data_IF_719999901968
#
_entry.id   IF_719999901968
#
_cell.length_a   1.000
_cell.length_b   1.000
_cell.length_c   1.000
_cell.angle_alpha   90.00
_cell.angle_beta   90.00
_cell.angle_gamma   90.00
#
_symmetry.space_group_name_H-M   'P 1'
#
loop_
_entity.id
_entity.type
_entity.pdbx_description
1 polymer ?
#
# COMPACT_ATOMS: atom_id res chain seq x y z
N UNK A 1 17.32 -7.38 4.58
CA UNK A 1 16.49 -6.86 2.98
C UNK A 1 14.99 -7.82 3.71
N UNK A 2 15.40 -8.61 4.15
CA UNK A 2 13.38 -9.18 4.65
C UNK A 2 12.50 -7.81 4.94
N UNK A 3 11.08 -8.19 4.30
CA UNK A 3 10.09 -7.66 4.61
C UNK A 3 8.97 -8.24 5.57
N UNK A 4 8.85 -7.46 6.79
CA UNK A 4 7.96 -8.03 7.75
C UNK A 4 6.36 -6.93 7.92
N UNK A 5 5.62 -7.47 8.14
CA UNK A 5 4.19 -6.95 8.34
C UNK A 5 3.79 -6.85 10.26
N UNK A 6 4.26 -5.56 10.59
CA UNK A 6 4.00 -5.32 11.88
C UNK A 6 2.53 -5.25 12.45
N UNK A 7 1.83 -5.84 13.60
CA UNK A 7 0.23 -5.99 13.99
C UNK A 7 0.04 -5.91 15.27
N UNK A 8 -0.72 -5.46 16.04
CA UNK A 8 -1.24 -5.73 17.45
C UNK A 8 -0.31 -4.67 18.14
N UNK A 9 0.76 -3.85 17.82
CA UNK A 9 1.26 -3.14 19.07
C UNK A 9 0.33 -2.38 19.33
N UNK A 10 0.17 -2.19 20.94
CA UNK A 10 -0.57 -1.24 21.70
C UNK A 10 0.62 -0.02 22.00
N UNK A 11 0.28 1.06 22.28
CA UNK A 11 0.63 2.32 22.21
C UNK A 11 0.68 3.18 21.38
N UNK A 12 2.36 2.68 20.22
CA UNK A 12 2.87 3.11 19.19
C UNK A 12 1.83 2.40 18.09
N UNK A 13 0.29 2.95 17.83
CA UNK A 13 -0.24 1.92 16.73
C UNK A 13 -0.24 2.70 15.44
N UNK A 14 0.38 4.11 15.39
CA UNK A 14 1.13 4.01 13.88
C UNK A 14 1.91 3.14 12.91
N UNK A 15 2.36 2.13 13.89
CA UNK A 15 3.39 1.27 12.99
C UNK A 15 2.30 0.11 13.08
N UNK A 16 1.08 -0.32 13.34
CA UNK A 16 0.16 -1.26 12.97
C UNK A 16 -0.39 -1.03 11.16
N UNK A 17 -0.28 -2.37 11.04
CA UNK A 17 -0.38 -2.89 9.66
C UNK A 17 0.84 -2.15 8.49
N UNK A 18 1.95 -2.00 8.98
CA UNK A 18 3.21 -1.04 8.10
C UNK A 18 3.71 -2.70 7.90
N UNK A 19 4.45 -2.77 6.59
CA UNK A 19 5.66 -3.75 6.04
C UNK A 19 6.80 -2.79 6.28
N UNK A 20 7.55 -3.03 6.61
CA UNK A 20 8.31 -2.33 6.90
C UNK A 20 10.05 -3.43 6.20
N UNK A 21 10.91 -2.91 5.31
CA UNK A 21 12.18 -3.64 5.21
C UNK A 21 13.40 -4.06 6.29
N UNK A 22 13.49 -5.33 6.58
CA UNK A 22 14.73 -5.19 7.97
C UNK A 22 15.87 -4.71 7.46
N UNK A 23 16.94 -3.64 7.51
CA UNK A 23 17.93 -2.73 7.96
C UNK A 23 18.78 -3.86 8.17
N UNK A 24 19.07 -4.53 9.68
CA UNK A 24 19.43 -4.99 10.21
C UNK A 24 19.11 -6.10 11.48
N UNK A 25 19.39 -7.20 11.83
CA UNK A 25 19.26 -7.97 12.87
C UNK A 25 20.29 -8.12 14.20
N UNK A 26 19.54 -8.30 15.07
CA UNK A 26 20.13 -8.65 16.46
C UNK A 26 19.67 -10.07 16.86
N UNK A 27 20.67 -11.00 16.65
CA UNK A 27 19.90 -11.87 16.76
C UNK A 27 19.09 -12.26 18.03
N UNK A 28 17.88 -12.85 17.94
CA UNK A 28 17.38 -13.28 19.66
C UNK A 28 16.60 -11.75 20.28
N UNK A 29 17.26 -10.62 19.92
CA UNK A 29 17.21 -9.32 20.29
C UNK A 29 16.20 -8.74 19.90
N UNK A 30 16.15 -8.15 18.41
CA UNK A 30 16.18 -6.54 18.01
C UNK A 30 16.06 -6.96 16.32
N UNK A 31 15.54 -6.06 15.78
CA UNK A 31 15.92 -5.64 14.29
C UNK A 31 15.17 -4.20 13.91
N UNK A 32 16.48 -3.87 13.45
CA UNK A 32 16.40 -2.51 12.73
C UNK A 32 14.81 -2.54 11.42
N UNK A 33 13.97 -1.62 11.57
CA UNK A 33 13.15 -0.83 10.21
C UNK A 33 13.47 -0.15 9.37
N UNK A 34 13.84 -0.43 8.23
CA UNK A 34 14.88 0.64 7.27
C UNK A 34 13.65 1.64 6.88
N UNK A 35 14.54 2.86 6.98
CA UNK A 35 13.51 3.78 6.61
C UNK A 35 11.93 4.47 7.18
N UNK A 36 11.91 3.67 8.28
CA UNK A 36 11.12 3.95 9.00
C UNK A 36 11.57 5.05 10.68
N UNK A 37 10.65 6.59 10.29
CA UNK A 37 11.20 7.79 11.57
C UNK A 37 9.50 7.63 12.29
N UNK A 38 10.13 7.07 13.60
CA UNK A 38 8.68 6.73 14.41
C UNK A 38 9.24 7.94 15.65
N UNK A 39 9.64 9.53 15.36
CA UNK A 39 10.15 10.36 16.42
C UNK A 39 8.83 10.68 16.76
N UNK A 40 7.52 10.92 16.01
CA UNK A 40 6.16 11.56 15.99
C UNK A 40 5.13 10.43 16.46
N UNK A 41 6.01 9.12 17.06
CA UNK A 41 5.14 8.26 17.46
C UNK A 41 4.28 8.23 18.88
N UNK A 42 3.39 7.88 19.53
CA UNK A 42 2.74 7.39 20.31
C UNK A 42 3.76 6.42 21.30
N UNK A 43 4.13 6.58 22.04
CA UNK A 43 5.10 5.33 23.17
C UNK A 43 4.32 4.00 23.23
N UNK A 44 5.08 2.93 22.81
CA UNK A 44 5.34 1.70 23.08
C UNK A 44 4.76 1.60 24.51
N UNK A 45 3.68 0.25 24.67
CA UNK A 45 2.90 0.04 25.61
C UNK A 45 3.34 -1.38 26.02
N UNK A 46 2.60 -1.95 25.11
CA UNK A 46 2.69 -3.49 25.12
C UNK A 46 2.26 -4.15 23.70
N UNK A 47 2.77 -5.81 23.43
CA UNK A 47 1.98 -5.97 22.21
C UNK A 47 2.76 -6.71 20.92
N UNK A 48 2.23 -6.61 20.01
CA UNK A 48 2.63 -6.68 18.62
C UNK A 48 3.41 -8.10 18.11
N UNK A 49 3.19 -8.22 16.73
CA UNK A 49 3.40 -9.32 16.30
C UNK A 49 4.08 -9.06 14.74
N UNK A 50 5.60 -9.62 14.75
CA UNK A 50 6.24 -9.38 13.17
C UNK A 50 5.66 -10.99 12.33
N UNK A 51 5.17 -10.74 11.47
CA UNK A 51 5.19 -11.74 10.13
C UNK A 51 6.17 -11.29 8.85
N UNK A 52 6.96 -12.69 9.09
CA UNK A 52 7.69 -12.67 7.53
C UNK A 52 6.76 -12.47 6.48
N UNK A 53 6.83 -11.97 5.51
CA UNK A 53 6.26 -11.80 3.91
C UNK A 53 7.00 -12.13 3.25
N UNK A 54 6.25 -13.50 2.18
CA UNK A 54 7.55 -14.03 1.53
C UNK A 54 6.24 -13.75 0.28
N UNK A 55 6.59 -13.25 -0.77
CA UNK A 55 6.07 -13.26 -1.97
C UNK A 55 5.75 -14.25 -2.49
N UNK A 56 4.34 -14.78 -3.26
CA UNK A 56 4.02 -15.93 -4.02
C UNK A 56 3.50 -15.95 -5.37
N UNK A 57 3.28 -14.27 -5.30
CA UNK A 57 2.61 -14.13 -7.10
C UNK A 57 3.18 -12.96 -7.42
N UNK A 58 3.55 -13.23 -9.02
CA UNK A 58 3.79 -11.39 -9.40
C UNK A 58 3.38 -11.48 -10.37
N UNK A 59 2.92 -10.12 -10.70
CA UNK A 59 2.33 -9.55 -12.25
C UNK A 59 3.94 -8.87 -13.33
N UNK A 60 4.00 -9.40 -14.23
CA UNK A 60 5.24 -9.18 -14.82
C UNK A 60 4.64 -8.55 -16.40
N UNK A 61 3.33 -8.44 -16.39
CA UNK A 61 2.59 -7.78 -17.41
C UNK A 61 2.07 -6.78 -17.67
N UNK A 62 2.46 -6.16 -16.33
CA UNK A 62 1.70 -4.35 -16.22
C UNK A 62 2.04 -3.60 -16.94
N UNK A 63 0.91 -2.87 -17.48
CA UNK A 63 1.17 -1.88 -18.68
C UNK A 63 1.22 -0.51 -18.07
N UNK A 64 0.44 -0.32 -16.85
CA UNK A 64 0.38 1.11 -16.34
C UNK A 64 -0.15 1.01 -14.61
N UNK A 65 0.69 2.12 -13.95
CA UNK A 65 1.20 2.23 -12.48
C UNK A 65 0.11 3.15 -12.54
N UNK A 66 -0.80 3.57 -11.41
CA UNK A 66 -0.93 4.92 -11.38
C UNK A 66 -1.29 4.86 -9.81
N UNK A 67 -0.75 5.36 -8.77
CA UNK A 67 -0.39 5.41 -7.62
C UNK A 67 -0.10 6.91 -7.02
N UNK A 68 -1.37 7.43 -7.14
CA UNK A 68 -1.30 9.36 -6.54
C UNK A 68 -1.01 9.30 -5.37
N UNK A 69 -0.33 9.87 -4.76
CA UNK A 69 -0.55 10.60 -3.63
C UNK A 69 -1.91 10.79 -2.33
N UNK A 70 -2.12 10.82 -1.52
CA UNK A 70 -2.66 10.59 -0.40
C UNK A 70 -3.08 12.17 -0.47
N UNK A 71 -4.58 13.06 -0.75
CA UNK A 71 -4.87 14.52 -0.01
C UNK A 71 -5.83 14.39 0.94
N UNK A 72 -5.58 15.27 1.75
CA UNK A 72 -6.77 16.38 2.74
C UNK A 72 -7.66 16.18 2.11
N UNK A 73 -8.89 16.01 2.51
CA UNK A 73 -10.05 16.40 2.43
C UNK A 73 -10.18 17.50 2.69
N UNK A 74 -10.88 18.50 1.73
CA UNK A 74 -10.47 19.92 2.00
C UNK A 74 -12.55 20.71 2.06
N UNK A 75 -12.31 21.19 3.69
CA UNK A 75 -13.65 21.74 4.50
C UNK A 75 -13.39 22.72 4.40
N UNK A 76 -14.85 23.38 3.83
CA UNK A 76 -15.55 24.49 3.47
C UNK A 76 -15.94 25.16 4.90
N UNK A 77 -15.07 25.84 5.40
CA UNK A 77 -14.97 26.94 6.40
C UNK A 77 -15.70 28.52 6.07
N UNK A 78 -15.85 28.89 5.37
CA UNK A 78 -16.35 30.22 4.99
C UNK A 78 -17.69 30.49 5.36
N UNK A 79 -17.28 31.64 6.83
CA UNK A 79 -18.53 32.44 7.03
C UNK A 79 -18.98 33.36 6.82
N UNK A 80 -20.48 33.89 6.41
CA UNK A 80 -20.91 34.71 5.48
C UNK A 80 -20.45 35.93 5.58
N UNK A 81 -19.60 36.78 6.62
CA UNK A 81 -18.74 37.82 6.74
C UNK A 81 -17.95 37.82 6.10
N UNK A 82 -17.02 36.57 6.12
CA UNK A 82 -15.87 36.45 5.12
C UNK A 82 -15.77 37.00 3.27
N UNK A 83 -15.05 37.33 3.76
CA UNK A 83 -14.86 38.45 2.05
C UNK A 83 -13.74 37.09 0.89
N UNK A 84 -12.96 36.09 1.32
CA UNK A 84 -11.77 35.40 0.79
C UNK A 84 -12.92 33.89 1.16
N UNK A 85 -12.92 32.45 0.25
CA UNK A 85 -12.56 31.25 0.72
C UNK A 85 -11.50 30.89 1.76
N UNK A 86 -12.63 30.13 2.79
CA UNK A 86 -11.93 29.84 3.98
C UNK A 86 -11.61 28.34 3.85
N UNK A 87 -10.58 27.74 3.98
CA UNK A 87 -10.64 26.20 3.85
C UNK A 87 -9.78 25.52 4.28
N UNK A 88 -10.10 24.75 5.18
CA UNK A 88 -9.62 24.05 6.63
C UNK A 88 -9.55 22.32 5.86
N UNK A 89 -8.16 22.00 6.06
CA UNK A 89 -7.59 20.75 5.65
C UNK A 89 -8.32 19.25 6.99
N UNK A 90 -9.04 18.51 6.67
CA UNK A 90 -9.67 17.49 7.84
C UNK A 90 -8.56 16.41 7.71
N UNK A 91 -8.68 15.11 7.70
CA UNK A 91 -8.34 13.84 7.74
C UNK A 91 -7.40 13.42 6.39
N UNK A 92 -6.23 13.23 5.79
CA UNK A 92 -5.92 12.69 4.99
C UNK A 92 -7.04 11.25 4.42
N UNK A 93 -7.88 11.45 3.06
CA UNK A 93 -8.69 10.15 2.96
C UNK A 93 -7.74 9.00 2.52
N UNK A 94 -8.29 7.98 2.53
CA UNK A 94 -7.20 6.98 2.15
C UNK A 94 -6.65 6.79 0.95
N UNK A 95 -5.76 6.36 0.33
CA UNK A 95 -5.11 6.28 -0.39
C UNK A 95 -5.24 5.79 -1.60
N UNK A 96 -6.03 5.42 -2.81
CA UNK A 96 -6.33 5.09 -3.93
C UNK A 96 -5.33 4.87 -4.65
N UNK A 97 -4.99 3.79 -5.37
CA UNK A 97 -4.30 3.62 -6.57
C UNK A 97 -5.09 2.17 -7.62
N UNK A 98 -4.08 2.24 -8.48
CA UNK A 98 -4.37 0.75 -9.73
C UNK A 98 -3.33 1.01 -10.08
N UNK A 99 -3.68 -0.23 -10.52
CA UNK A 99 -2.41 -1.15 -12.23
C UNK A 99 -3.15 -1.45 -13.19
N UNK A 100 -3.11 -1.48 -14.17
CA UNK A 100 -3.52 -2.14 -15.04
C UNK A 100 -2.14 -3.20 -15.73
N UNK A 101 -2.81 -4.49 -15.82
CA UNK A 101 -2.70 -5.49 -16.67
C UNK A 101 -3.00 -5.88 -17.97
N UNK A 102 -2.06 -7.03 -18.56
CA UNK A 102 -2.36 -7.42 -19.91
C UNK A 102 -3.53 -8.75 -19.47
N UNK A 103 -4.95 -8.96 -20.11
CA UNK A 103 -6.02 -9.49 -19.33
C UNK A 103 -5.44 -10.96 -18.85
N UNK A 104 -4.89 -11.69 -18.00
CA UNK A 104 -4.92 -13.17 -18.28
C UNK A 104 -5.93 -13.31 -16.60
N UNK A 105 -6.93 -14.05 -16.95
CA UNK A 105 -7.83 -13.79 -15.30
C UNK A 105 -7.14 -15.13 -14.67
N UNK A 106 -6.92 -16.51 -15.11
CA UNK A 106 -6.42 -17.29 -14.75
C UNK A 106 -4.95 -17.11 -13.90
N UNK A 107 -3.94 -16.45 -14.05
CA UNK A 107 -2.97 -16.08 -13.80
C UNK A 107 -3.32 -16.51 -12.27
N UNK A 108 -2.23 -16.91 -11.75
CA UNK A 108 -1.70 -17.08 -10.23
C UNK A 108 -2.16 -15.59 -9.01
N UNK A 109 -1.44 -14.71 -9.87
CA UNK A 109 -1.66 -13.16 -9.22
C UNK A 109 -3.15 -12.75 -8.93
N UNK A 110 -3.65 -12.86 -10.34
CA UNK A 110 -5.61 -12.12 -10.41
C UNK A 110 -6.35 -13.71 -9.61
N UNK A 111 -5.77 -14.65 -9.42
CA UNK A 111 -6.47 -15.44 -8.68
C UNK A 111 -6.20 -14.99 -7.02
N UNK A 112 -5.32 -14.67 -6.61
CA UNK A 112 -4.16 -14.27 -4.88
C UNK A 112 -5.37 -12.99 -5.06
N UNK A 113 -5.48 -12.08 -6.13
CA UNK A 113 -6.07 -10.81 -6.13
C UNK A 113 -7.77 -11.16 -5.36
N UNK A 114 -8.15 -12.64 -6.03
CA UNK A 114 -9.63 -12.09 -6.26
C UNK A 114 -9.96 -13.14 -4.68
N UNK A 115 -8.64 -13.83 -4.34
CA UNK A 115 -8.99 -14.81 -2.66
C UNK A 115 -9.01 -13.53 -1.99
N UNK A 116 -7.87 -12.58 -1.96
CA UNK A 116 -7.89 -11.17 -1.00
C UNK A 116 -9.17 -10.40 -0.41
N UNK A 117 -9.78 -10.26 -2.25
CA UNK A 117 -11.16 -9.61 -2.21
C UNK A 117 -11.99 -9.83 -1.47
N UNK A 118 -12.34 -11.47 -2.05
CA UNK A 118 -13.36 -12.38 -1.44
C UNK A 118 -13.29 -12.33 0.37
N UNK A 119 -12.19 -12.47 0.79
CA UNK A 119 -11.76 -12.75 2.28
C UNK A 119 -11.61 -11.32 2.85
N UNK A 120 -11.76 -10.10 1.99
CA UNK A 120 -12.13 -8.74 3.00
C UNK A 120 -10.81 -8.58 3.37
N UNK A 121 -8.62 -9.26 2.68
CA UNK A 121 -7.70 -9.01 3.33
C UNK A 121 -7.06 -8.08 2.71
N UNK A 122 -5.69 -7.44 3.48
CA UNK A 122 -4.93 -7.33 2.85
C UNK A 122 -4.24 -7.37 2.43
N UNK A 123 -2.81 -7.23 1.10
CA UNK A 123 -2.13 -7.64 0.71
C UNK A 123 -1.02 -6.74 0.73
N UNK A 124 0.52 -7.79 1.03
CA UNK A 124 1.40 -7.11 1.06
C UNK A 124 2.14 -6.81 -0.54
N UNK A 125 2.64 -5.53 -1.27
CA UNK A 125 2.72 -5.13 -2.49
C UNK A 125 4.24 -4.69 -2.76
N UNK A 126 5.14 -5.23 -3.57
CA UNK A 126 6.15 -4.95 -3.74
C UNK A 126 6.25 -4.70 -5.41
N UNK A 127 6.15 -3.14 -5.04
CA UNK A 127 6.40 -2.52 -6.94
C UNK A 127 8.08 -2.65 -7.04
N UNK A 128 8.62 -2.87 -8.13
CA UNK A 128 10.47 -2.46 -8.14
C UNK A 128 10.46 -1.98 -9.75
N UNK A 129 10.62 -0.86 -9.78
CA UNK A 129 11.03 -0.17 -10.53
C UNK A 129 12.37 -0.01 -11.44
N UNK A 130 12.27 -0.42 -12.69
CA UNK A 130 13.46 -0.31 -13.41
C UNK A 130 14.72 0.47 -13.02
N UNK A 131 14.31 1.69 -12.45
CA UNK A 131 15.59 2.77 -11.91
C UNK A 131 16.12 2.05 -10.61
N UNK A 132 15.77 1.02 -10.25
CA UNK A 132 16.36 0.27 -8.80
C UNK A 132 15.58 0.33 -7.78
N UNK A 133 14.94 1.56 -7.83
CA UNK A 133 13.54 1.49 -6.42
C UNK A 133 12.83 0.92 -6.31
N UNK A 134 12.64 0.94 -4.87
CA UNK A 134 11.23 -0.39 -4.56
C UNK A 134 10.37 0.55 -3.35
N UNK A 135 9.60 0.19 -4.02
CA UNK A 135 8.09 0.08 -3.01
C UNK A 135 7.46 -0.78 -2.08
N UNK A 136 7.22 -0.88 -0.95
CA UNK A 136 6.15 -1.78 -0.23
C UNK A 136 5.14 -0.99 0.10
N UNK A 137 3.81 -1.83 0.25
CA UNK A 137 3.37 -1.33 0.56
C UNK A 137 1.76 -2.24 0.83
N UNK A 138 0.39 -1.95 1.98
CA UNK A 138 -0.03 -2.99 2.67
C UNK A 138 -1.48 -2.44 1.88
N UNK A 139 -2.43 -3.28 1.12
CA UNK A 139 -3.55 -2.27 0.78
C UNK A 139 -4.57 -3.74 0.60
N UNK A 140 -5.96 -3.14 0.14
CA UNK A 140 -6.40 -3.72 -0.33
C UNK A 140 -6.72 -3.78 -1.47
N UNK A 141 -7.13 -4.98 -2.22
CA UNK A 141 -6.75 -5.50 -3.51
C UNK A 141 -8.20 -5.84 -4.15
N UNK A 142 -8.41 -5.10 -5.67
CA UNK A 142 -9.91 -5.67 -5.80
C UNK A 142 -9.65 -5.81 -7.67
N UNK A 143 -10.09 -6.69 -7.94
CA UNK A 143 -10.29 -6.49 -9.59
C UNK A 143 -9.78 -7.81 -10.31
N UNK A 144 -9.48 -7.37 -11.79
CA UNK A 144 -8.52 -8.20 -12.48
C UNK A 144 -9.11 -9.45 -13.42
N UNK A 145 -10.36 -9.61 -13.20
CA UNK A 145 -11.13 -10.61 -13.71
C UNK A 145 -11.81 -9.99 -15.07
N UNK A 146 -11.86 -8.74 -14.54
CA UNK A 146 -12.69 -7.78 -16.01
C UNK A 146 -11.88 -7.07 -17.00
N UNK A 147 -12.08 -7.16 -17.89
CA UNK A 147 -10.86 -6.64 -19.02
C UNK A 147 -11.83 -5.61 -20.06
N UNK A 148 -11.03 -4.83 -20.46
CA UNK A 148 -11.52 -4.04 -21.53
C UNK A 148 -10.36 -4.25 -23.06
N UNK A 149 -10.70 -3.94 -24.16
CA UNK A 149 -9.96 -3.92 -24.97
C UNK A 149 -10.31 -3.58 -26.39
N UNK A 150 -9.76 -3.44 -27.54
CA UNK A 150 -10.60 -3.38 -28.92
C UNK A 150 -10.16 -4.37 -30.25
N UNK A 151 -10.40 -3.92 -31.02
CA UNK A 151 -9.83 -4.91 -32.38
C UNK A 151 -8.79 -4.12 -32.63
N UNK A 152 -7.53 -4.99 -32.46
CA UNK A 152 -5.83 -4.94 -32.85
C UNK A 152 -5.16 -4.78 -31.48
N UNK A 153 -5.95 -4.42 -30.53
CA UNK A 153 -5.38 -4.53 -28.93
C UNK A 153 -5.15 -5.05 -27.81
N UNK A 154 -4.38 -5.54 -27.16
CA UNK A 154 -4.28 -5.98 -25.96
C UNK A 154 -5.71 -5.97 -25.03
N UNK A 155 -6.62 -7.00 -24.57
CA UNK A 155 -7.54 -7.13 -23.59
C UNK A 155 -6.43 -6.57 -22.21
N UNK A 156 -6.94 -5.67 -21.64
CA UNK A 156 -6.29 -5.29 -20.24
C UNK A 156 -7.53 -5.11 -18.97
N UNK A 157 -7.09 -5.71 -17.85
CA UNK A 157 -7.12 -6.30 -16.40
C UNK A 157 -7.02 -4.73 -15.81
N UNK A 158 -7.77 -4.14 -15.04
CA UNK A 158 -7.85 -3.47 -13.95
C UNK A 158 -7.72 -3.90 -12.49
N UNK A 159 -6.55 -3.48 -11.61
CA UNK A 159 -6.48 -3.80 -10.39
C UNK A 159 -6.61 -2.54 -9.55
N UNK A 160 -7.86 -2.40 -8.70
CA UNK A 160 -7.68 -1.27 -7.32
C UNK A 160 -6.88 -1.71 -6.37
N UNK A 161 -6.64 -0.73 -6.01
CA UNK A 161 -5.62 -0.74 -4.63
C UNK A 161 -6.24 0.27 -3.80
N UNK A 162 -6.87 0.35 -2.30
CA UNK A 162 -6.75 0.88 -1.20
C UNK A 162 -5.37 0.84 -0.15
N UNK A 163 -4.74 1.52 -0.27
CA UNK A 163 -3.88 1.50 1.05
C UNK A 163 -4.31 1.57 2.07
N UNK A 164 -3.43 1.50 3.10
CA UNK A 164 -3.82 1.65 4.89
C UNK A 164 -2.49 2.98 5.08
N UNK A 165 -1.64 2.52 4.34
CA UNK A 165 -0.31 3.79 5.04
C UNK A 165 -0.16 4.17 3.71
N UNK A 166 1.02 5.33 3.77
CA UNK A 166 1.72 5.64 2.03
C UNK A 166 2.80 4.83 2.12
N UNK A 167 3.02 4.06 0.60
CA UNK A 167 3.92 2.92 0.30
C UNK A 167 5.49 3.83 1.25
N UNK A 168 6.47 2.99 1.24
CA UNK A 168 7.84 3.08 1.48
C UNK A 168 8.38 2.67 0.82
N UNK A 169 9.34 3.65 0.32
CA UNK A 169 10.05 3.76 -0.64
C UNK A 169 12.18 3.32 -0.59
N UNK A 170 12.70 2.51 -0.93
CA UNK A 170 13.89 2.28 -0.43
C UNK A 170 14.82 2.73 -2.17
N UNK A 171 16.03 2.61 -1.66
CA UNK A 171 16.77 2.23 -2.59
C UNK A 171 17.11 1.17 -2.81
N UNK A 172 18.21 0.13 -3.81
CA UNK A 172 17.99 -1.57 -4.55
C UNK A 172 19.79 -1.70 -3.28
#
# INVERSE_FOLDING_TARGET
GDYILIEAVVGMTQINNRVVRVKSVSTTVSFVAEGLDSTGYTTYVSGGTAKKITFGASFDNITNIDLPDASPDEIDATAINDDERQIVFGHAAAQKGSFSVIADPLSTAVVEVQTAQAANTRRAILISLASGYKAIMNAYVAGGKGFSGGVGAAGTGQIALTLRNAPQWFSS
#
